data_IF_057384264502
#
_entry.id   IF_057384264502
#
_cell.length_a   1.000
_cell.length_b   1.000
_cell.length_c   1.000
_cell.angle_alpha   90.00
_cell.angle_beta   90.00
_cell.angle_gamma   90.00
#
_symmetry.space_group_name_H-M   'P 1'
#
loop_
_entity.id
_entity.type
_entity.pdbx_description
1 polymer ?
#
# COMPACT_ATOMS: atom_id res chain seq x y z
N UNK A 1 18.82 -23.26 11.39
CA UNK A 1 18.81 -21.68 11.42
C UNK A 1 17.66 -21.47 10.99
N UNK A 2 15.79 -21.52 11.72
CA UNK A 2 14.69 -20.91 11.29
C UNK A 2 14.51 -19.87 11.94
N UNK A 3 14.43 -19.28 11.84
CA UNK A 3 14.35 -17.85 12.78
C UNK A 3 13.62 -16.78 11.85
N UNK A 4 13.46 -16.59 10.52
CA UNK A 4 12.85 -15.91 9.27
C UNK A 4 11.41 -15.96 9.93
N UNK A 5 10.68 -17.29 10.08
CA UNK A 5 8.98 -17.39 9.94
C UNK A 5 8.41 -16.55 10.58
N UNK A 6 9.18 -16.91 12.56
CA UNK A 6 8.36 -15.62 13.05
C UNK A 6 8.38 -13.78 13.53
N UNK A 7 9.63 -13.63 12.41
CA UNK A 7 9.51 -12.29 12.64
C UNK A 7 8.08 -11.52 11.23
N UNK A 8 8.47 -11.88 9.95
CA UNK A 8 7.66 -11.67 9.10
C UNK A 8 6.43 -11.70 9.43
N UNK A 9 5.67 -12.96 10.09
CA UNK A 9 4.12 -12.67 10.35
C UNK A 9 3.88 -11.77 11.29
N UNK A 10 5.06 -11.54 12.00
CA UNK A 10 4.57 -10.74 13.29
C UNK A 10 5.00 -8.92 12.38
N UNK A 11 5.40 -9.02 11.73
CA UNK A 11 5.43 -7.76 10.58
C UNK A 11 4.68 -7.20 9.68
N UNK A 12 4.02 -8.56 9.16
CA UNK A 12 2.31 -8.57 8.45
C UNK A 12 1.55 -7.93 9.09
N UNK A 13 1.47 -8.48 10.14
CA UNK A 13 0.39 -7.74 11.22
C UNK A 13 0.27 -6.61 11.75
N UNK A 14 1.35 -6.18 12.04
CA UNK A 14 1.39 -4.81 12.30
C UNK A 14 0.96 -3.94 11.28
N UNK A 15 1.29 -4.21 9.84
CA UNK A 15 1.54 -3.57 8.75
C UNK A 15 0.00 -3.41 8.02
N UNK A 16 -0.84 -4.49 8.94
CA UNK A 16 -2.25 -4.57 8.59
C UNK A 16 -3.23 -3.79 9.43
N UNK A 17 -2.71 -3.71 10.79
CA UNK A 17 -3.53 -2.65 11.82
C UNK A 17 -2.93 -1.19 11.30
N UNK A 18 -1.71 -1.29 10.78
CA UNK A 18 -1.38 0.30 10.44
C UNK A 18 -2.65 0.84 9.66
N UNK A 19 -2.10 2.46 9.36
CA UNK A 19 -2.94 3.55 8.65
C UNK A 19 -1.50 3.68 7.55
N UNK A 20 -1.86 3.52 6.21
CA UNK A 20 -0.82 3.57 5.11
C UNK A 20 -1.15 5.01 4.15
N UNK A 21 -0.36 5.47 3.69
CA UNK A 21 -0.47 6.89 2.99
C UNK A 21 0.43 6.56 2.35
N UNK A 22 -0.12 7.56 0.51
CA UNK A 22 1.06 8.33 -0.07
C UNK A 22 1.87 9.12 0.74
N UNK A 23 3.03 9.61 0.60
CA UNK A 23 4.16 10.12 1.33
C UNK A 23 3.24 11.85 -0.11
N UNK A 24 3.54 12.79 0.77
CA UNK A 24 3.02 14.51 0.55
C UNK A 24 4.03 14.19 -0.96
N UNK A 25 5.23 13.99 -1.24
CA UNK A 25 6.12 14.61 -1.95
C UNK A 25 6.71 14.04 -3.20
N UNK A 26 4.86 13.81 -3.86
CA UNK A 26 4.93 12.96 -4.78
C UNK A 26 4.60 13.83 -5.94
N UNK A 27 4.77 13.25 -7.29
CA UNK A 27 4.09 13.67 -8.12
C UNK A 27 3.49 12.31 -8.84
N UNK A 28 1.63 12.79 -9.13
CA UNK A 28 1.06 11.77 -9.38
C UNK A 28 0.33 12.32 -10.81
N UNK A 29 0.26 11.59 -11.89
CA UNK A 29 -0.46 11.67 -13.45
C UNK A 29 -1.23 10.27 -13.38
N UNK A 30 -2.60 10.46 -13.67
CA UNK A 30 -3.48 9.52 -13.68
C UNK A 30 -3.92 9.96 -15.60
N UNK A 31 -4.01 8.63 -15.97
CA UNK A 31 -4.41 8.08 -17.85
C UNK A 31 -5.89 8.09 -17.71
N UNK A 32 -6.91 8.83 -17.92
CA UNK A 32 -8.03 8.82 -18.17
C UNK A 32 -8.42 7.42 -18.97
N UNK A 33 -7.91 7.33 -19.99
CA UNK A 33 -7.90 6.44 -21.30
C UNK A 33 -7.82 4.58 -20.64
N UNK A 34 -6.73 4.94 -19.98
CA UNK A 34 -6.49 3.49 -19.16
C UNK A 34 -6.57 3.66 -18.32
N UNK A 35 -6.54 4.17 -17.39
CA UNK A 35 -7.13 3.85 -15.57
C UNK A 35 -5.65 4.33 -15.20
N UNK A 36 -4.68 4.01 -15.72
CA UNK A 36 -3.25 4.06 -15.19
C UNK A 36 -2.71 4.97 -14.20
N UNK A 37 -2.10 4.60 -13.62
CA UNK A 37 -1.64 5.78 -12.15
C UNK A 37 0.04 5.82 -12.08
N UNK A 38 0.69 6.61 -13.15
CA UNK A 38 2.11 6.91 -12.84
C UNK A 38 2.46 7.98 -11.19
N UNK A 39 3.60 7.57 -10.77
CA UNK A 39 3.99 7.97 -9.59
C UNK A 39 5.50 8.34 -9.18
N UNK A 40 5.81 9.73 -9.31
CA UNK A 40 6.94 10.07 -9.07
C UNK A 40 7.51 10.36 -8.03
N UNK A 41 8.56 10.07 -7.03
CA UNK A 41 9.00 11.03 -5.97
C UNK A 41 9.66 12.19 -6.48
N UNK A 42 9.54 13.82 -6.14
CA UNK A 42 10.19 14.63 -6.15
C UNK A 42 10.96 14.80 -5.29
N UNK A 43 11.51 14.15 -4.01
CA UNK A 43 12.77 14.37 -3.41
C UNK A 43 13.39 13.60 -3.68
N UNK A 44 13.35 12.40 -4.27
CA UNK A 44 14.17 11.59 -4.97
C UNK A 44 14.53 11.12 -6.26
N UNK A 45 15.66 12.33 -6.47
CA UNK A 45 16.23 12.47 -7.77
C UNK A 45 16.00 11.03 -8.92
N UNK A 46 16.51 9.93 -7.82
CA UNK A 46 16.98 8.39 -8.67
C UNK A 46 15.97 8.26 -8.39
N UNK A 47 14.97 8.08 -8.34
CA UNK A 47 13.40 7.10 -7.79
C UNK A 47 12.94 7.36 -9.85
N UNK A 48 12.78 5.92 -10.22
CA UNK A 48 12.01 5.67 -11.44
C UNK A 48 10.69 6.08 -11.29
N UNK A 49 10.05 6.17 -12.29
CA UNK A 49 8.40 6.90 -12.22
C UNK A 49 7.87 5.41 -11.66
N UNK A 50 6.95 5.26 -11.50
CA UNK A 50 6.33 3.93 -11.06
C UNK A 50 4.73 3.79 -11.65
N UNK A 51 4.60 2.78 -12.72
CA UNK A 51 3.40 3.19 -13.13
C UNK A 51 2.50 1.99 -12.73
N UNK A 52 1.06 2.38 -12.60
CA UNK A 52 0.30 0.86 -11.31
C UNK A 52 -0.85 1.19 -12.18
N UNK A 53 -0.73 -0.40 -12.60
CA UNK A 53 -1.86 -0.17 -13.23
C UNK A 53 -2.91 -1.46 -13.16
N UNK A 54 -4.46 -1.71 -13.82
CA UNK A 54 -5.14 -1.94 -13.01
C UNK A 54 -5.61 -2.05 -11.31
N UNK A 55 -5.78 -3.41 -10.81
CA UNK A 55 -5.65 -3.43 -9.50
C UNK A 55 -4.72 -2.76 -8.70
N UNK A 56 -3.50 -2.89 -9.25
CA UNK A 56 -2.55 -2.07 -8.28
C UNK A 56 -2.78 -0.03 -8.50
N UNK A 57 -3.14 0.26 -9.41
CA UNK A 57 -4.13 1.57 -9.68
C UNK A 57 -5.34 1.95 -8.68
N UNK A 58 -6.52 0.90 -8.35
CA UNK A 58 -7.57 0.93 -7.44
C UNK A 58 -6.99 0.24 -6.22
N UNK A 59 -6.12 -0.56 -6.12
CA UNK A 59 -5.59 -0.06 -4.45
C UNK A 59 -4.91 1.07 -4.03
N UNK A 60 -4.31 1.35 -4.95
CA UNK A 60 -3.39 2.94 -4.51
C UNK A 60 -4.51 4.30 -3.97
N UNK A 61 -5.72 4.02 -5.23
CA UNK A 61 -6.47 4.65 -4.47
C UNK A 61 -7.29 4.78 -3.33
N UNK A 62 -7.41 3.38 -2.68
CA UNK A 62 -7.67 3.58 -1.20
C UNK A 62 -6.99 3.78 0.09
N UNK A 63 -5.59 4.54 -0.76
CA UNK A 63 -4.90 4.58 0.48
C UNK A 63 -4.87 6.22 0.83
N UNK A 64 -5.90 6.37 1.91
CA UNK A 64 -6.49 8.06 2.54
C UNK A 64 -5.52 8.51 2.99
N UNK A 65 -4.52 7.74 4.16
CA UNK A 65 -4.42 7.90 5.26
C UNK A 65 -5.22 7.83 6.67
N UNK A 66 -6.68 7.16 6.77
CA UNK A 66 -7.51 7.16 7.52
C UNK A 66 -7.65 5.92 7.90
N UNK A 67 -8.11 5.08 7.10
CA UNK A 67 -8.61 3.45 6.73
C UNK A 67 -7.32 2.52 6.96
N UNK A 68 -7.08 1.58 8.46
CA UNK A 68 -6.45 0.60 8.45
C UNK A 68 -6.19 -0.10 7.43
N UNK A 69 -4.95 -0.46 6.94
CA UNK A 69 -4.43 -1.75 5.80
C UNK A 69 -5.75 -2.83 5.46
N UNK A 70 -5.76 -3.06 6.71
CA UNK A 70 -6.78 -4.39 7.44
C UNK A 70 -8.40 -4.28 7.10
N UNK A 71 -8.61 -2.59 7.23
CA UNK A 71 -10.50 -2.49 6.75
C UNK A 71 -10.04 -2.46 5.24
N UNK A 72 -9.39 -1.68 4.20
CA UNK A 72 -8.90 -1.47 3.13
C UNK A 72 -8.77 -3.16 2.22
N UNK A 73 -8.62 -4.12 3.21
CA UNK A 73 -8.52 -5.34 2.25
C UNK A 73 -9.71 -6.24 2.56
N UNK A 74 -10.20 -5.88 3.34
CA UNK A 74 -11.74 -6.31 3.17
C UNK A 74 -12.40 -5.82 2.88
N UNK A 75 -12.56 -4.79 2.34
CA UNK A 75 -13.28 -3.80 1.50
C UNK A 75 -12.99 -4.20 0.04
N UNK A 76 -11.93 -4.32 -0.11
CA UNK A 76 -11.49 -4.84 -1.29
C UNK A 76 -11.71 -6.20 -2.06
N UNK A 77 -11.53 -7.06 -0.51
CA UNK A 77 -12.28 -8.76 -0.80
C UNK A 77 -13.69 -8.73 -0.94
N UNK A 78 -14.57 -7.62 -0.34
CA UNK A 78 -15.94 -7.87 -0.47
C UNK A 78 -15.83 -7.29 -2.27
N UNK A 79 -15.41 -6.13 -2.36
CA UNK A 79 -15.61 -5.59 -4.33
C UNK A 79 -15.46 -6.31 -4.87
N UNK A 80 -14.54 -7.52 -4.82
CA UNK A 80 -13.76 -8.05 -6.27
C UNK A 80 -14.70 -9.04 -5.61
N UNK A 81 -15.39 -10.29 -4.80
CA UNK A 81 -15.32 -11.36 -4.12
C UNK A 81 -14.65 -12.36 -4.49
N UNK A 82 -13.56 -11.81 -3.88
CA UNK A 82 -12.56 -12.48 -3.34
C UNK A 82 -12.01 -12.93 -1.89
N UNK A 83 -11.30 -14.08 -1.72
CA UNK A 83 -10.96 -14.41 -0.44
C UNK A 83 -9.91 -13.30 0.75
N UNK A 84 -10.05 -13.08 1.16
CA UNK A 84 -9.54 -11.93 2.32
C UNK A 84 -8.24 -12.25 2.21
N UNK A 85 -7.86 -13.50 2.21
CA UNK A 85 -6.25 -13.48 2.71
C UNK A 85 -5.76 -13.78 1.44
N UNK A 86 -6.49 -13.92 0.46
CA UNK A 86 -5.55 -14.22 -1.00
C UNK A 86 -5.41 -12.36 -1.34
N UNK A 87 -6.26 -11.57 -1.28
CA UNK A 87 -6.10 -10.44 -2.04
C UNK A 87 -5.06 -9.74 -0.83
N UNK A 88 -5.62 -10.31 0.62
CA UNK A 88 -4.16 -9.69 1.87
C UNK A 88 -2.84 -9.60 1.67
N UNK A 89 -2.61 -10.96 1.31
CA UNK A 89 -1.41 -11.44 0.45
C UNK A 89 -0.67 -10.34 -0.69
N UNK A 90 -1.49 -10.13 -1.53
CA UNK A 90 -1.02 -9.13 -2.54
C UNK A 90 -1.12 -8.09 -2.06
N UNK A 91 -2.25 -7.64 -1.59
CA UNK A 91 -2.12 -5.89 -1.25
C UNK A 91 -0.71 -5.80 -0.32
N UNK A 92 -0.55 -6.89 0.58
CA UNK A 92 0.46 -6.53 1.76
C UNK A 92 1.97 -6.68 1.15
N UNK A 93 2.12 -7.62 0.24
CA UNK A 93 3.35 -7.01 -0.96
C UNK A 93 3.76 -6.28 -1.74
N UNK A 94 2.37 -5.96 -2.35
CA UNK A 94 2.31 -4.68 -2.71
C UNK A 94 2.91 -3.04 -1.88
N UNK A 95 1.83 -3.08 -0.94
CA UNK A 95 2.57 -2.29 -0.16
C UNK A 95 4.27 -1.77 0.67
N UNK A 96 4.23 -3.18 1.25
CA UNK A 96 5.54 -3.42 1.18
C UNK A 96 6.76 -2.99 0.46
N UNK A 97 6.55 -3.16 -0.86
CA UNK A 97 7.65 -2.75 -2.36
C UNK A 97 7.43 -1.35 -2.21
N UNK A 98 6.10 -0.82 -2.36
CA UNK A 98 5.99 0.82 -1.75
C UNK A 98 6.36 1.14 -0.69
N UNK A 99 6.78 0.96 0.31
CA UNK A 99 7.20 1.64 1.51
C UNK A 99 8.72 1.05 1.73
N UNK A 100 9.47 -0.06 0.52
CA UNK A 100 10.77 0.60 0.57
C UNK A 100 11.02 1.24 -0.54
N UNK A 101 10.74 2.13 -1.76
CA UNK A 101 10.36 2.35 -2.43
C UNK A 101 9.97 4.09 -1.77
N UNK A 102 10.13 3.92 -1.11
CA UNK A 102 9.67 5.53 -0.47
C UNK A 102 8.57 6.25 -0.54
N UNK A 103 7.36 5.32 -1.83
CA UNK A 103 6.45 6.09 -2.27
C UNK A 103 5.45 6.16 -1.12
N UNK A 104 5.17 5.07 -0.13
CA UNK A 104 4.29 5.28 1.16
C UNK A 104 4.66 5.19 2.22
N UNK A 105 3.71 5.55 3.51
CA UNK A 105 4.61 5.88 4.96
C UNK A 105 3.39 5.38 5.35
N UNK A 106 3.95 4.83 6.55
CA UNK A 106 3.22 4.83 7.80
C UNK A 106 2.93 5.58 8.80
N UNK A 107 1.51 6.10 8.57
CA UNK A 107 0.94 6.76 9.68
C UNK A 107 0.77 6.20 11.02
N UNK A 108 1.42 6.34 11.78
CA UNK A 108 1.25 5.62 13.34
C UNK A 108 0.17 5.89 13.87
N UNK A 109 -0.49 5.08 14.09
CA UNK A 109 -2.35 5.18 14.92
C UNK A 109 -2.27 6.07 15.64
N UNK A 110 -2.55 7.00 16.26
CA UNK A 110 -3.28 7.54 17.12
C UNK A 110 -2.64 7.35 18.62
N UNK A 111 -1.06 7.44 18.58
CA UNK A 111 -0.54 7.48 19.94
C UNK A 111 -1.42 7.70 20.76
N UNK A 112 -2.13 7.28 21.58
CA UNK A 112 -2.64 7.66 22.69
C UNK A 112 -2.01 8.47 23.12
N UNK A 113 -2.86 9.93 23.89
CA UNK A 113 -1.59 10.65 24.63
C UNK A 113 -0.95 10.70 25.54
#
# INVERSE_FOLDING_TARGET
>A
MDQGTGDQRRESAQLFEAVIAPVPELALVRDDESGDVTVLSLVDTSCKPLVLSGTAAVIWDEFDGVRSLELIVRELAADYGLDEQVIGEQVLGFVTQLLDAQLLQILDSPTSA
#
